data_IF_751818802508
#
_entry.id   IF_751818802508
#
_cell.length_a   1.000
_cell.length_b   1.000
_cell.length_c   1.000
_cell.angle_alpha   90.00
_cell.angle_beta   90.00
_cell.angle_gamma   90.00
#
_symmetry.space_group_name_H-M   'P 1'
#
loop_
_entity.id
_entity.type
_entity.pdbx_description
1 polymer ?
#
# COMPACT_ATOMS: atom_id res chain seq x y z
N UNK A 1 14.08 -0.93 -1.91
CA UNK A 1 13.67 0.59 -2.89
C UNK A 1 13.33 0.01 -4.53
N UNK A 2 12.66 0.96 -5.22
CA UNK A 2 12.26 0.73 -6.77
C UNK A 2 14.02 1.41 -7.17
N UNK A 3 14.65 0.42 -7.59
CA UNK A 3 16.19 0.99 -8.02
C UNK A 3 15.75 1.97 -9.70
N UNK A 4 16.73 3.22 -9.66
CA UNK A 4 16.59 4.38 -10.47
C UNK A 4 15.11 4.55 -11.09
N UNK A 5 14.07 4.78 -10.01
CA UNK A 5 12.54 4.80 -10.21
C UNK A 5 11.99 4.08 -11.71
N UNK A 6 12.20 3.26 -11.78
CA UNK A 6 12.03 2.57 -13.08
C UNK A 6 11.54 0.77 -13.43
N UNK A 7 10.45 0.71 -13.51
CA UNK A 7 10.38 -0.42 -13.94
C UNK A 7 11.57 -1.10 -14.46
N UNK A 8 11.13 -2.93 -14.40
CA UNK A 8 12.59 -4.21 -15.06
C UNK A 8 12.42 -3.61 -16.52
N UNK A 9 13.44 -3.92 -17.36
CA UNK A 9 13.66 -3.90 -18.62
C UNK A 9 13.11 -5.39 -19.07
N UNK A 10 13.27 -6.39 -18.03
CA UNK A 10 13.28 -7.90 -18.49
C UNK A 10 11.62 -8.01 -17.36
N UNK A 11 10.88 -8.89 -17.94
CA UNK A 11 9.79 -9.30 -16.73
C UNK A 11 10.64 -10.09 -16.20
N UNK A 12 10.12 -10.01 -15.19
CA UNK A 12 10.42 -11.19 -13.20
C UNK A 12 9.26 -11.83 -12.73
N UNK A 13 8.39 -12.32 -13.38
CA UNK A 13 7.28 -12.84 -12.79
C UNK A 13 7.76 -13.68 -11.66
N UNK A 14 6.92 -14.13 -10.56
CA UNK A 14 6.56 -14.27 -9.38
C UNK A 14 5.63 -14.84 -8.05
N UNK A 15 5.38 -15.51 -7.72
CA UNK A 15 4.45 -15.78 -6.58
C UNK A 15 4.39 -14.29 -5.52
N UNK A 16 3.12 -13.72 -4.93
CA UNK A 16 3.73 -12.71 -4.20
C UNK A 16 4.27 -13.45 -2.65
N UNK A 17 4.74 -12.35 -2.05
CA UNK A 17 5.35 -13.14 -0.45
C UNK A 17 4.45 -13.38 0.40
N UNK A 18 3.33 -12.75 0.32
CA UNK A 18 2.05 -12.97 1.08
C UNK A 18 0.35 -12.87 0.35
N UNK A 19 0.06 -13.01 1.52
CA UNK A 19 -1.62 -12.99 1.21
C UNK A 19 -1.78 -11.35 0.51
N UNK A 20 -2.21 -10.90 -0.52
CA UNK A 20 -3.07 -9.54 -0.97
C UNK A 20 -4.50 -9.11 -1.42
N UNK A 21 -4.61 -8.36 -1.45
CA UNK A 21 -5.99 -8.11 -1.84
C UNK A 21 -6.49 -8.65 -2.96
N UNK A 22 -7.54 -8.75 -3.23
CA UNK A 22 -8.80 -9.24 -4.57
C UNK A 22 -9.50 -8.21 -4.72
N UNK A 23 -9.83 -8.04 -6.25
CA UNK A 23 -10.68 -6.99 -7.09
C UNK A 23 -12.20 -7.45 -6.43
N UNK A 24 -12.26 -8.53 -6.32
CA UNK A 24 -13.87 -9.00 -5.50
C UNK A 24 -14.18 -8.30 -4.57
N UNK A 25 -12.78 -8.31 -3.59
CA UNK A 25 -13.19 -7.92 -2.46
C UNK A 25 -12.28 -6.66 -2.00
N UNK A 26 -13.24 -5.38 -2.49
CA UNK A 26 -11.78 -4.22 -2.99
C UNK A 26 -11.98 -3.07 -1.89
N UNK A 27 -12.85 -3.77 -0.42
CA UNK A 27 -12.98 -3.18 0.81
C UNK A 27 -12.22 -3.78 2.00
N UNK A 28 -11.54 -4.87 1.28
CA UNK A 28 -10.63 -5.84 2.42
C UNK A 28 -9.14 -5.62 1.17
N UNK A 29 -7.62 -5.13 2.32
CA UNK A 29 -6.39 -5.88 2.16
C UNK A 29 -5.33 -5.96 2.95
N UNK A 30 -4.40 -6.75 3.04
CA UNK A 30 -3.50 -7.46 4.08
C UNK A 30 -1.85 -7.35 3.08
N UNK A 31 -1.74 -7.28 4.77
CA UNK A 31 0.10 -6.70 5.00
C UNK A 31 0.68 -7.52 5.83
N UNK A 32 1.44 -7.97 5.48
CA UNK A 32 2.17 -8.48 6.94
C UNK A 32 3.51 -7.24 7.77
N UNK A 33 2.93 -7.49 9.04
CA UNK A 33 3.61 -6.42 10.26
C UNK A 33 4.16 -7.31 10.98
N UNK A 34 4.48 -6.28 11.80
CA UNK A 34 5.06 -6.20 13.83
C UNK A 34 4.15 -7.47 14.66
N UNK A 35 4.39 -7.03 15.40
CA UNK A 35 3.69 -8.09 16.65
C UNK A 35 2.50 -7.22 16.47
N UNK A 36 2.67 -5.42 17.21
CA UNK A 36 1.18 -4.87 17.53
C UNK A 36 1.80 -3.25 16.66
N UNK A 37 0.90 -2.26 17.01
CA UNK A 37 0.90 -1.22 16.13
C UNK A 37 2.13 -0.32 17.00
N UNK A 38 2.99 0.25 16.27
CA UNK A 38 4.41 0.84 16.78
C UNK A 38 5.58 -0.49 17.19
N UNK A 39 5.11 -1.50 17.18
CA UNK A 39 5.76 -2.70 17.47
C UNK A 39 6.02 -3.29 16.65
N UNK A 40 8.06 -3.27 16.63
CA UNK A 40 8.91 -3.56 15.44
C UNK A 40 9.72 -4.69 16.23
N UNK A 41 9.63 -5.06 17.48
CA UNK A 41 10.48 -5.71 17.83
C UNK A 41 10.51 -7.52 17.89
N UNK A 42 9.63 -7.93 16.90
CA UNK A 42 9.72 -9.02 16.32
C UNK A 42 9.83 -8.91 14.59
N UNK A 43 10.33 -8.08 14.40
CA UNK A 43 10.56 -7.56 12.78
C UNK A 43 9.09 -7.33 11.61
N UNK A 44 8.73 -6.73 10.74
CA UNK A 44 7.83 -6.68 10.10
C UNK A 44 7.17 -7.65 9.28
N UNK A 45 7.77 -9.00 9.27
CA UNK A 45 7.47 -10.36 8.21
C UNK A 45 6.85 -11.32 9.47
N UNK A 46 6.41 -10.65 11.25
CA UNK A 46 5.89 -11.50 11.97
C UNK A 46 4.44 -12.17 11.81
N UNK A 47 3.49 -11.28 11.52
CA UNK A 47 2.05 -11.94 11.40
C UNK A 47 1.22 -11.07 10.17
N UNK A 48 0.40 -11.27 9.74
CA UNK A 48 -0.54 -10.65 8.70
C UNK A 48 -1.19 -9.96 9.45
N UNK A 49 -1.31 -8.68 8.64
CA UNK A 49 -2.75 -7.93 9.00
C UNK A 49 -3.64 -7.41 8.17
N UNK A 50 -4.83 -6.90 8.57
CA UNK A 50 -6.01 -7.13 7.58
C UNK A 50 -6.61 -5.70 8.05
N UNK A 51 -6.79 -4.67 6.94
CA UNK A 51 -7.54 -3.81 6.81
C UNK A 51 -8.42 -4.34 6.29
N UNK A 52 -9.81 -3.61 6.63
CA UNK A 52 -11.08 -4.22 6.41
C UNK A 52 -12.00 -2.70 6.25
N UNK A 53 -13.28 -1.90 5.18
CA UNK A 53 -13.96 -1.10 5.41
C UNK A 53 -15.63 -1.72 5.87
N UNK A 54 -16.42 -1.15 6.62
CA UNK A 54 -17.16 -1.48 7.44
C UNK A 54 -18.31 -0.68 7.48
N UNK A 55 -19.55 -0.01 6.36
CA UNK A 55 -20.07 1.14 6.50
C UNK A 55 -18.86 2.09 6.48
N UNK A 56 -19.13 2.76 7.35
CA UNK A 56 -17.65 4.29 6.84
C UNK A 56 -16.73 3.94 8.39
N UNK A 57 -16.14 2.53 8.86
CA UNK A 57 -15.47 2.75 9.96
C UNK A 57 -14.22 1.88 8.90
N UNK A 58 -12.84 2.34 9.10
CA UNK A 58 -11.84 1.75 8.59
C UNK A 58 -11.63 0.70 10.14
N UNK A 59 -11.51 -0.28 9.81
CA UNK A 59 -10.69 -1.50 10.45
C UNK A 59 -9.57 -1.98 10.33
N UNK A 60 -8.60 -2.19 11.51
CA UNK A 60 -7.34 -2.52 11.72
C UNK A 60 -7.09 -3.46 12.04
N UNK A 61 -6.40 -4.55 12.77
CA UNK A 61 -6.16 -5.79 13.09
C UNK A 61 -5.36 -6.65 12.30
N UNK A 62 -4.49 -7.45 13.39
CA UNK A 62 -4.13 -8.85 12.70
C UNK A 62 -5.20 -9.94 12.45
N UNK A 63 -5.03 -10.52 10.88
CA UNK A 63 -5.58 -11.10 10.36
C UNK A 63 -6.07 -12.37 11.15
N UNK A 64 -7.59 -12.80 11.57
CA UNK A 64 -8.04 -13.66 12.55
C UNK A 64 -8.01 -13.13 13.80
N UNK A 65 -7.52 -12.20 14.33
CA UNK A 65 -7.74 -11.25 15.90
C UNK A 65 -8.39 -9.75 15.80
N UNK A 66 -7.95 -9.41 16.95
CA UNK A 66 -9.02 -8.15 17.72
C UNK A 66 -8.59 -6.82 16.47
N UNK A 67 -9.54 -6.52 15.71
CA UNK A 67 -9.12 -5.07 14.98
C UNK A 67 -10.03 -4.30 15.95
N UNK A 68 -9.35 -2.91 15.66
CA UNK A 68 -9.53 -1.69 16.03
C UNK A 68 -10.26 -0.70 15.00
N UNK A 69 -11.19 0.48 15.66
CA UNK A 69 -10.80 1.14 14.37
C UNK A 69 -10.11 1.86 14.39
N UNK A 70 -9.03 2.16 12.89
CA UNK A 70 -8.18 2.96 12.41
C UNK A 70 -8.97 4.42 12.30
N UNK A 71 -10.05 4.84 11.39
CA UNK A 71 -10.66 6.01 11.45
C UNK A 71 -12.02 6.14 10.87
N UNK A 72 -12.87 6.99 10.84
CA UNK A 72 -14.31 7.04 10.39
C UNK A 72 -13.99 7.84 9.03
N UNK A 73 -14.57 7.12 7.87
CA UNK A 73 -14.64 8.10 6.85
C UNK A 73 -15.83 7.48 5.93
N UNK A 74 -16.68 8.03 5.39
CA UNK A 74 -17.73 7.70 4.59
C UNK A 74 -17.40 7.38 3.37
N UNK A 75 -18.15 6.42 2.48
CA UNK A 75 -18.32 6.23 0.90
C UNK A 75 -16.45 6.05 0.39
N UNK A 76 -16.18 4.60 1.44
CA UNK A 76 -14.53 4.20 0.68
C UNK A 76 -14.89 3.00 -0.24
N UNK A 77 -14.95 2.95 -1.53
CA UNK A 77 -14.95 2.31 -2.66
C UNK A 77 -13.78 0.97 -2.57
N UNK A 78 -12.50 1.25 -1.63
CA UNK A 78 -11.42 0.49 -2.03
C UNK A 78 -10.71 0.39 -0.92
N UNK A 79 -9.87 0.03 -0.45
CA UNK A 79 -8.37 0.14 0.17
C UNK A 79 -7.30 -0.32 0.00
N UNK A 80 -6.54 -0.21 0.95
CA UNK A 80 -4.69 -0.85 0.72
C UNK A 80 -4.47 -0.41 2.08
N UNK A 81 -3.61 -1.45 1.82
CA UNK A 81 -2.75 -1.42 3.44
C UNK A 81 -1.05 -1.93 3.50
N UNK A 82 -0.39 -0.80 4.39
CA UNK A 82 0.80 -1.08 4.27
C UNK A 82 0.83 -0.47 5.81
N UNK A 83 2.32 -0.88 6.38
CA UNK A 83 3.04 -0.52 7.49
C UNK A 83 4.48 0.29 7.11
N UNK A 84 5.09 1.26 7.59
CA UNK A 84 5.92 1.72 7.68
C UNK A 84 7.41 1.02 8.78
N UNK A 85 8.30 1.42 8.76
CA UNK A 85 9.75 1.03 9.51
C UNK A 85 9.04 0.76 10.83
N UNK A 86 8.82 1.96 11.23
CA UNK A 86 8.07 1.82 12.87
C UNK A 86 6.61 0.69 13.00
N UNK A 87 6.00 0.22 12.22
CA UNK A 87 4.68 -0.38 12.87
C UNK A 87 3.75 1.00 12.54
N UNK A 88 3.98 2.01 12.60
CA UNK A 88 2.96 2.50 11.70
C UNK A 88 1.74 2.66 10.64
N UNK A 89 0.26 2.51 10.74
CA UNK A 89 -0.47 2.10 9.44
C UNK A 89 -0.19 3.18 8.26
N UNK A 90 -0.38 3.07 7.63
CA UNK A 90 -0.33 3.17 5.83
C UNK A 90 -1.56 2.81 5.22
N UNK A 91 -2.36 3.92 5.07
CA UNK A 91 -3.91 3.14 3.95
C UNK A 91 -3.85 4.46 2.97
N UNK A 92 -4.06 3.54 1.84
CA UNK A 92 -4.67 4.38 0.26
C UNK A 92 -5.79 3.38 0.44
N UNK A 93 -6.97 4.30 -0.28
CA UNK A 93 -8.18 4.36 -0.24
C UNK A 93 -8.82 5.27 -1.47
N UNK A 94 -9.50 4.74 -2.16
CA UNK A 94 -10.83 5.43 -2.86
C UNK A 94 -11.95 5.99 -2.23
N UNK A 95 -12.44 7.43 -2.37
CA UNK A 95 -13.22 7.81 -1.83
C UNK A 95 -13.86 9.13 -3.02
N UNK A 96 -15.10 9.02 -3.54
CA UNK A 96 -15.76 9.56 -4.10
C UNK A 96 -15.19 9.65 -5.81
N UNK A 97 -14.66 8.63 -6.21
CA UNK A 97 -13.52 8.23 -7.46
C UNK A 97 -12.22 9.38 -7.45
N UNK A 98 -11.82 9.50 -6.01
CA UNK A 98 -10.17 9.66 -5.83
C UNK A 98 -9.86 8.89 -4.92
N UNK A 99 -8.82 9.05 -5.22
CA UNK A 99 -7.32 8.58 -4.43
C UNK A 99 -6.96 9.03 -3.00
N UNK A 100 -6.64 8.55 -2.13
CA UNK A 100 -6.33 9.21 -0.98
C UNK A 100 -5.28 8.46 -0.05
N UNK A 101 -4.33 8.99 0.81
CA UNK A 101 -3.43 8.06 1.67
C UNK A 101 -3.34 8.80 2.74
N UNK A 102 -3.90 8.00 4.10
CA UNK A 102 -3.90 8.08 5.43
C UNK A 102 -2.53 7.53 5.95
N UNK A 103 -1.49 8.64 6.43
CA UNK A 103 -0.27 8.25 6.58
C UNK A 103 0.08 9.31 7.79
N UNK A 104 1.61 8.57 8.91
CA UNK A 104 2.02 9.69 9.39
C UNK A 104 2.67 10.48 8.69
N UNK A 105 2.78 11.56 9.15
CA UNK A 105 3.88 12.79 8.77
C UNK A 105 4.37 13.55 9.82
N UNK A 106 5.67 13.30 10.05
CA UNK A 106 6.59 14.01 11.04
C UNK A 106 6.68 15.10 11.27
N UNK A 107 6.16 16.05 10.33
CA UNK A 107 6.10 17.79 10.45
C UNK A 107 5.16 18.22 11.01
N UNK A 108 4.03 17.46 10.99
CA UNK A 108 2.82 17.90 12.38
C UNK A 108 2.48 16.58 12.85
N UNK A 109 1.42 16.55 13.78
CA UNK A 109 1.33 16.12 14.71
C UNK A 109 0.16 14.97 14.40
N UNK A 110 0.85 14.01 14.07
CA UNK A 110 0.41 12.05 14.24
C UNK A 110 -0.01 12.08 12.61
N UNK A 111 -1.84 11.63 12.30
CA UNK A 111 -1.71 11.14 11.25
C UNK A 111 -2.54 11.86 10.31
N UNK A 112 -2.40 11.96 9.21
CA UNK A 112 -2.60 12.83 8.10
C UNK A 112 -3.71 12.35 6.99
N UNK A 113 -4.71 12.97 5.92
CA UNK A 113 -5.26 12.60 4.64
C UNK A 113 -4.53 13.07 3.74
N UNK A 114 -3.95 12.66 2.79
CA UNK A 114 -3.38 13.60 1.74
C UNK A 114 -4.12 13.12 0.33
N UNK A 115 -5.09 13.83 -0.77
CA UNK A 115 -5.64 13.65 -1.64
C UNK A 115 -4.56 13.30 -2.75
N UNK A 116 -4.65 13.00 -3.40
CA UNK A 116 -3.78 12.66 -4.93
C UNK A 116 -4.81 12.82 -6.12
N UNK A 117 -4.78 13.71 -6.19
CA UNK A 117 -5.89 14.09 -7.41
C UNK A 117 -6.20 14.06 -9.04
N UNK A 118 -6.76 13.28 -9.21
CA UNK A 118 -7.17 12.74 -10.47
C UNK A 118 -6.38 11.37 -10.60
N UNK A 119 -5.91 10.64 -9.49
CA UNK A 119 -5.52 9.14 -9.33
C UNK A 119 -6.42 8.27 -9.01
N UNK A 120 -6.68 7.39 -9.37
CA UNK A 120 -7.51 6.02 -9.30
C UNK A 120 -6.68 4.30 -9.26
N UNK A 121 -7.25 3.75 -8.18
CA UNK A 121 -6.87 2.70 -8.18
C UNK A 121 -5.57 2.74 -7.14
N UNK A 122 -5.38 3.24 -6.05
CA UNK A 122 -4.27 3.50 -5.16
C UNK A 122 -3.75 1.68 -4.61
N UNK A 123 -2.23 1.81 -4.76
CA UNK A 123 -1.99 0.04 -3.78
C UNK A 123 -0.65 0.62 -2.79
N UNK A 124 -0.93 0.43 -1.62
CA UNK A 124 0.22 0.49 -0.79
C UNK A 124 0.49 -0.87 -0.76
N UNK A 125 2.29 -1.02 0.08
CA UNK A 125 3.21 -1.80 0.26
C UNK A 125 4.27 -1.22 0.65
N UNK A 126 4.70 -1.55 1.87
CA UNK A 126 6.71 -1.68 1.86
C UNK A 126 7.52 -2.18 1.10
N UNK A 127 8.16 -2.11 0.52
CA UNK A 127 8.68 -2.67 -1.07
C UNK A 127 9.87 -3.85 -0.13
N UNK A 128 10.24 -3.86 1.08
CA UNK A 128 10.92 -4.36 1.78
C UNK A 128 10.93 -4.79 3.43
N UNK A 129 9.95 -5.57 3.26
CA UNK A 129 10.01 -5.64 5.12
C UNK A 129 11.58 -6.44 5.70
N UNK A 130 12.47 -6.97 5.21
CA UNK A 130 13.51 -8.10 5.59
C UNK A 130 13.52 -7.03 6.68
N UNK A 131 14.38 -7.97 7.68
CA UNK A 131 14.83 -7.50 9.05
C UNK A 131 16.35 -6.58 8.85
N UNK A 132 16.96 -6.57 7.80
CA UNK A 132 18.29 -6.34 7.47
C UNK A 132 18.32 -4.47 6.15
N UNK A 133 17.01 -4.76 6.19
CA UNK A 133 16.65 -3.54 4.79
C UNK A 133 15.86 -2.29 5.34
N UNK A 134 15.70 -2.07 6.61
CA UNK A 134 15.12 -0.64 6.95
C UNK A 134 15.51 0.47 6.82
N UNK A 135 17.08 0.51 6.07
CA UNK A 135 17.64 1.92 5.61
C UNK A 135 17.39 1.95 4.07
N UNK A 136 16.56 1.21 3.66
CA UNK A 136 16.65 0.95 2.60
C UNK A 136 15.44 0.48 1.84
N UNK A 137 14.01 0.54 2.52
CA UNK A 137 13.03 0.57 2.31
C UNK A 137 12.15 1.83 2.66
N UNK A 138 11.54 1.40 1.96
CA UNK A 138 10.13 2.84 1.74
C UNK A 138 8.54 2.57 1.73
N UNK A 139 7.48 2.62 2.45
CA UNK A 139 6.41 2.54 1.95
C UNK A 139 6.26 3.66 0.43
N UNK A 140 6.16 2.30 -0.72
CA UNK A 140 5.50 2.77 -1.60
C UNK A 140 3.88 2.89 -2.25
N UNK A 141 3.86 3.59 -2.33
CA UNK A 141 2.18 4.17 -3.00
C UNK A 141 1.99 4.05 -4.62
N UNK A 142 1.17 3.57 -5.41
CA UNK A 142 1.23 3.40 -6.67
C UNK A 142 -0.09 3.27 -7.07
N UNK A 143 -0.60 4.15 -8.49
CA UNK A 143 -1.73 4.27 -8.86
C UNK A 143 -1.60 4.61 -10.29
N UNK A 144 -3.23 4.24 -10.89
CA UNK A 144 -3.43 5.10 -12.25
C UNK A 144 -3.79 6.38 -12.25
N UNK A 145 -2.87 7.71 -13.20
CA UNK A 145 -3.49 8.90 -13.47
C UNK A 145 -3.80 9.01 -14.97
N UNK A 146 -4.78 9.13 -15.23
CA UNK A 146 -4.51 9.43 -17.04
C UNK A 146 -4.28 8.53 -17.68
N UNK A 147 -4.46 6.97 -17.62
CA UNK A 147 -3.67 5.68 -17.99
C UNK A 147 -2.52 5.44 -17.93
N UNK A 148 -1.79 6.05 -17.16
CA UNK A 148 -0.15 6.16 -17.07
C UNK A 148 -0.41 5.38 -15.47
N UNK A 149 0.74 4.28 -15.03
CA UNK A 149 1.36 4.03 -13.94
C UNK A 149 1.98 5.39 -13.38
N UNK A 150 1.47 5.42 -11.99
CA UNK A 150 2.82 6.60 -10.83
C UNK A 150 2.79 5.53 -9.46
N UNK A 151 4.07 6.05 -9.31
CA UNK A 151 4.04 6.14 -7.92
C UNK A 151 4.78 7.05 -7.30
N UNK A 152 4.52 7.10 -5.83
CA UNK A 152 5.06 8.21 -4.64
C UNK A 152 5.59 7.32 -3.31
N UNK A 153 6.61 7.67 -3.14
CA UNK A 153 6.82 6.71 -1.72
C UNK A 153 7.37 7.82 -0.63
N UNK A 154 7.38 6.97 0.40
CA UNK A 154 6.77 7.96 2.35
C UNK A 154 8.42 8.64 2.09
N UNK A 155 10.03 8.37 1.43
CA UNK A 155 11.38 9.35 1.57
C UNK A 155 10.60 10.81 1.08
N UNK A 156 9.64 10.65 0.13
CA UNK A 156 10.00 12.33 -0.44
C UNK A 156 8.41 12.61 0.11
N UNK A 157 7.74 12.22 1.46
CA UNK A 157 6.71 12.78 1.97
C UNK A 157 5.46 12.54 1.01
N UNK A 158 5.53 11.43 0.02
CA UNK A 158 4.86 11.20 -1.19
C UNK A 158 3.96 12.91 -1.39
N UNK A 159 5.43 13.64 -2.12
CA UNK A 159 4.89 14.86 -2.32
C UNK A 159 5.28 14.90 -4.02
N UNK A 160 6.46 13.82 -4.13
CA UNK A 160 7.37 13.45 -5.64
C UNK A 160 6.15 12.69 -6.27
N UNK A 161 6.10 12.96 -7.76
CA UNK A 161 5.16 11.78 -8.59
C UNK A 161 6.48 11.27 -9.81
N UNK A 162 6.23 9.80 -9.69
CA UNK A 162 7.45 9.31 -10.54
C UNK A 162 6.56 8.41 -11.55
N UNK A 163 6.59 8.45 -12.91
CA UNK A 163 6.38 7.64 -14.08
C UNK A 163 6.89 6.34 -13.99
N UNK A 164 6.29 5.20 -13.55
CA UNK A 164 6.67 3.73 -14.15
C UNK A 164 6.97 3.33 -15.89
N UNK A 165 5.53 3.66 -15.93
CA UNK A 165 4.96 3.50 -17.83
C UNK A 165 3.93 4.47 -18.15
N UNK A 166 3.91 4.81 -19.11
CA UNK A 166 2.87 5.73 -19.67
C UNK A 166 1.79 4.58 -20.41
N UNK A 167 2.15 3.01 -20.53
CA UNK A 167 1.17 2.23 -20.75
C UNK A 167 1.59 0.99 -20.12
N UNK A 168 0.65 0.59 -18.78
CA UNK A 168 0.47 -0.26 -18.06
C UNK A 168 -0.21 -1.36 -19.04
N UNK A 169 -0.51 -2.70 -18.72
CA UNK A 169 -1.35 -3.15 -18.83
C UNK A 169 -3.00 -2.90 -18.29
N UNK A 170 -3.98 -3.08 -19.29
CA UNK A 170 -5.47 -3.20 -19.03
C UNK A 170 -6.01 -3.87 -17.70
N UNK A 171 -6.69 -2.77 -17.34
CA UNK A 171 -7.58 -3.84 -16.17
C UNK A 171 -7.48 -2.85 -14.92
N UNK A 172 -6.93 -2.07 -14.96
CA UNK A 172 -6.37 -1.19 -13.50
C UNK A 172 -5.41 -2.13 -12.86
N UNK A 173 -4.56 -1.10 -11.98
CA UNK A 173 -3.88 -1.70 -10.76
C UNK A 173 -4.76 -2.24 -9.78
N UNK A 174 -4.55 -3.62 -9.83
CA UNK A 174 -5.55 -4.68 -8.94
C UNK A 174 -4.77 -4.89 -7.43
N UNK A 175 -3.53 -5.05 -7.85
CA UNK A 175 -2.85 -5.28 -6.19
C UNK A 175 -0.95 -4.97 -6.78
N UNK A 176 -0.70 -4.38 -5.31
CA UNK A 176 1.00 -4.37 -5.60
C UNK A 176 1.82 -4.94 -3.81
N UNK A 177 2.73 -6.10 -4.37
CA UNK A 177 3.39 -6.35 -3.26
C UNK A 177 4.88 -7.28 -3.65
N UNK A 178 5.50 -7.04 -2.29
CA UNK A 178 7.14 -8.09 -2.80
C UNK A 178 6.90 -9.42 -3.29
N UNK A 179 7.49 -10.14 -4.22
CA UNK A 179 7.29 -11.17 -4.77
C UNK A 179 7.88 -12.17 -4.00
N UNK A 180 8.51 -13.42 -4.03
CA UNK A 180 9.32 -14.54 -3.37
C UNK A 180 10.17 -14.53 -4.40
N UNK A 181 10.59 -13.59 -5.41
CA UNK A 181 11.55 -13.32 -6.35
C UNK A 181 12.51 -12.71 -5.61
N UNK A 182 12.30 -11.29 -4.58
CA UNK A 182 12.62 -10.46 -4.39
C UNK A 182 12.63 -9.04 -5.03
N UNK A 183 11.16 -9.03 -5.75
CA UNK A 183 10.76 -7.95 -6.61
C UNK A 183 9.63 -7.44 -6.46
N UNK A 184 9.77 -6.30 -6.03
CA UNK A 184 8.13 -5.24 -5.55
C UNK A 184 7.77 -5.74 -7.13
N UNK A 185 6.37 -6.06 -7.48
CA UNK A 185 5.48 -6.50 -8.33
C UNK A 185 4.26 -5.67 -8.20
N UNK A 186 3.29 -5.40 -9.47
CA UNK A 186 2.57 -4.65 -9.67
C UNK A 186 1.33 -5.61 -10.65
N UNK A 187 0.73 -6.12 -9.70
CA UNK A 187 -0.42 -6.39 -10.33
C UNK A 187 -1.83 -5.71 -11.10
N UNK A 188 -2.15 -5.84 -12.57
CA UNK A 188 -3.34 -5.69 -13.18
C UNK A 188 -4.36 -7.16 -13.59
N UNK A 189 -5.42 -5.76 -13.70
CA UNK A 189 -7.18 -6.78 -14.05
C UNK A 189 -7.49 -6.15 -13.46
N UNK A 190 -9.14 -6.76 -14.65
CA UNK A 190 -10.38 -5.86 -14.14
C UNK A 190 -11.09 -6.53 -12.90
N UNK A 191 -12.16 -5.34 -12.65
CA UNK A 191 -12.99 -6.26 -12.16
C UNK A 191 -14.06 -6.82 -12.56
#
# INVERSE_FOLDING_TARGET
>A
MIPTGGLSSTPQPAPFSERVNSTLQPLIDYEMGGRAINDTSAGLQYQLWRVRVDEDVVYLGPDGGNEQPAFIRPGITEVALAFDQNMQPVIAFTQGGQAWLWWFDGTVPGMVFTSILGAVNPRVTLDDKRRGQTSSSDVILAYLRAGSLYYRQQRDRYLTEYLLTANPPCGGLATMCMSTGGRLQFGFGGA
#
